data_IF_048446724953
#
_entry.id   IF_048446724953
#
_cell.length_a   1.000
_cell.length_b   1.000
_cell.length_c   1.000
_cell.angle_alpha   90.00
_cell.angle_beta   90.00
_cell.angle_gamma   90.00
#
_symmetry.space_group_name_H-M   'P 1'
#
loop_
_entity.id
_entity.type
_entity.pdbx_description
1 polymer ?
#
# COMPACT_ATOMS: atom_id res chain seq x y z
N UNK A 1 -1.93 -23.36 -33.39
CA UNK A 1 -3.19 -22.70 -32.14
C UNK A 1 -2.47 -22.22 -31.42
N UNK A 2 -3.11 -20.57 -31.45
CA UNK A 2 -2.42 -19.62 -30.95
C UNK A 2 -2.92 -19.10 -29.54
N UNK A 3 -2.23 -18.55 -28.64
CA UNK A 3 -2.31 -18.39 -27.12
C UNK A 3 -3.05 -17.38 -27.25
N UNK A 4 -4.09 -17.03 -26.12
CA UNK A 4 -5.15 -15.71 -26.28
C UNK A 4 -5.59 -16.04 -24.70
N UNK A 5 -5.50 -14.41 -24.11
CA UNK A 5 -5.82 -14.15 -22.76
C UNK A 5 -7.35 -13.84 -22.56
N UNK A 6 -7.56 -14.53 -21.50
CA UNK A 6 -9.03 -15.08 -21.50
C UNK A 6 -9.10 -14.19 -20.15
N UNK A 7 -8.54 -13.35 -19.68
CA UNK A 7 -8.96 -12.43 -18.97
C UNK A 7 -7.72 -11.57 -18.19
N UNK A 8 -8.17 -10.31 -17.19
CA UNK A 8 -6.92 -10.02 -16.84
C UNK A 8 -7.60 -9.06 -15.56
N UNK A 9 -6.66 -8.97 -14.47
CA UNK A 9 -7.81 -8.54 -13.26
C UNK A 9 -6.37 -7.82 -12.33
N UNK A 10 -6.62 -6.28 -11.79
CA UNK A 10 -6.00 -5.82 -11.15
C UNK A 10 -5.97 -6.54 -9.24
N UNK A 11 -4.59 -6.38 -8.64
CA UNK A 11 -4.92 -6.96 -7.48
C UNK A 11 -4.10 -5.86 -6.71
N UNK A 12 -4.00 -5.83 -4.78
CA UNK A 12 -3.43 -5.02 -4.17
C UNK A 12 -2.75 -5.53 -3.42
N UNK A 13 -1.18 -5.33 -2.74
CA UNK A 13 -0.59 -5.78 -1.50
C UNK A 13 -0.59 -4.97 -0.79
N UNK A 14 -1.07 -5.69 0.79
CA UNK A 14 -0.78 -4.31 1.55
C UNK A 14 0.86 -5.17 1.94
N UNK A 15 1.41 -4.54 1.96
CA UNK A 15 2.86 -4.94 2.12
C UNK A 15 4.05 -3.08 3.26
N UNK A 16 3.33 -3.38 3.92
CA UNK A 16 3.51 -1.91 4.95
C UNK A 16 4.65 -1.61 5.28
N UNK A 17 5.59 -3.08 5.70
CA UNK A 17 6.90 -3.34 6.25
C UNK A 17 7.89 -2.95 5.15
N UNK A 18 7.50 -2.78 3.79
CA UNK A 18 8.64 -2.36 2.88
C UNK A 18 8.70 -0.96 2.85
N UNK A 19 8.01 0.14 3.54
CA UNK A 19 8.61 1.45 4.31
C UNK A 19 9.75 0.73 4.99
N UNK A 20 9.92 0.10 6.12
CA UNK A 20 10.88 0.06 7.34
C UNK A 20 12.37 -0.69 6.46
N UNK A 21 11.99 -1.65 5.73
CA UNK A 21 13.08 -2.07 4.98
C UNK A 21 14.09 -1.58 4.08
N UNK A 22 13.00 -1.02 3.07
CA UNK A 22 13.04 -0.68 1.86
C UNK A 22 13.47 1.00 1.84
N UNK A 23 12.86 1.67 2.42
CA UNK A 23 12.77 3.18 2.59
C UNK A 23 14.07 4.07 2.81
N UNK A 24 14.35 4.38 1.89
CA UNK A 24 15.77 4.78 1.81
C UNK A 24 16.36 6.03 3.22
N UNK A 25 15.12 6.52 3.72
CA UNK A 25 14.88 7.27 4.59
C UNK A 25 15.24 6.33 6.50
N UNK A 26 14.57 5.45 6.18
CA UNK A 26 14.68 4.08 7.27
C UNK A 26 16.29 3.67 7.13
N UNK A 27 16.39 3.13 6.06
CA UNK A 27 17.49 2.67 5.63
C UNK A 27 18.64 3.65 6.19
N UNK A 28 19.04 4.48 5.62
CA UNK A 28 19.75 5.81 5.99
C UNK A 28 20.37 6.35 7.48
N UNK A 29 18.53 6.07 8.11
CA UNK A 29 18.62 5.77 9.82
C UNK A 29 19.23 5.54 10.82
N UNK A 30 19.16 3.76 10.20
CA UNK A 30 19.35 2.69 10.65
C UNK A 30 20.55 2.68 10.85
N UNK A 31 21.74 2.64 9.60
CA UNK A 31 23.33 3.22 9.61
C UNK A 31 23.96 4.42 10.72
N UNK A 32 22.61 5.33 10.28
CA UNK A 32 23.28 6.47 11.13
C UNK A 32 23.56 6.53 12.69
N UNK A 33 21.98 6.34 13.25
CA UNK A 33 21.22 6.52 14.53
C UNK A 33 20.41 4.81 15.02
N UNK A 34 20.91 3.98 14.94
CA UNK A 34 19.90 2.47 14.99
C UNK A 34 19.25 2.86 16.34
N UNK A 35 19.46 3.75 17.03
CA UNK A 35 18.37 3.83 18.39
C UNK A 35 17.26 4.89 18.55
N UNK A 36 16.88 5.44 17.21
CA UNK A 36 16.46 6.68 17.02
C UNK A 36 15.33 6.85 17.50
N UNK A 37 14.34 7.35 17.94
CA UNK A 37 12.96 7.32 18.13
C UNK A 37 11.97 7.38 17.01
N UNK A 38 12.28 7.85 15.63
CA UNK A 38 11.60 8.32 14.78
C UNK A 38 12.01 6.37 14.31
N UNK A 39 12.56 6.01 14.36
CA UNK A 39 12.61 4.13 13.77
C UNK A 39 11.34 3.29 15.20
N UNK A 40 11.72 3.71 16.02
CA UNK A 40 10.53 3.38 16.76
C UNK A 40 9.29 3.58 16.58
N UNK A 41 9.06 4.65 16.53
CA UNK A 41 7.62 5.22 16.09
C UNK A 41 7.02 4.79 15.08
N UNK A 42 7.92 4.76 13.72
CA UNK A 42 7.35 4.30 11.82
C UNK A 42 6.46 3.23 12.37
N UNK A 43 6.80 2.19 12.70
CA UNK A 43 5.76 0.85 13.02
C UNK A 43 4.46 1.29 13.05
N UNK A 44 4.20 2.34 14.09
CA UNK A 44 3.02 2.73 14.36
C UNK A 44 2.01 3.93 13.67
N UNK A 45 3.07 4.10 12.58
CA UNK A 45 2.36 5.23 11.73
C UNK A 45 2.33 4.36 10.40
N UNK A 46 2.15 3.28 10.09
CA UNK A 46 1.88 2.34 9.05
C UNK A 46 0.35 1.84 9.15
N UNK A 47 -0.01 2.65 7.55
CA UNK A 47 -1.55 2.06 7.24
C UNK A 47 -1.75 0.61 7.79
N UNK A 48 -2.52 0.60 8.35
CA UNK A 48 -3.37 -1.21 8.84
C UNK A 48 -3.80 -1.42 7.31
N UNK A 49 -4.27 -2.86 7.65
CA UNK A 49 -4.62 -3.56 6.49
C UNK A 49 -6.28 -2.96 6.15
N UNK A 50 -6.87 -2.76 7.41
CA UNK A 50 -8.42 -2.39 7.52
C UNK A 50 -8.74 -1.01 6.94
N UNK A 51 -7.69 -0.37 7.14
CA UNK A 51 -7.60 1.55 6.67
C UNK A 51 -7.68 1.02 5.14
N UNK A 52 -6.32 0.39 4.57
CA UNK A 52 -5.54 -0.24 3.52
C UNK A 52 -7.03 -0.31 2.65
N UNK A 53 -8.04 -1.12 3.06
CA UNK A 53 -9.42 -1.94 2.35
C UNK A 53 -10.41 -0.76 2.54
N UNK A 54 -10.22 -0.08 3.61
CA UNK A 54 -11.65 1.12 3.49
C UNK A 54 -11.50 2.24 2.61
N UNK A 55 -10.25 2.29 2.09
CA UNK A 55 -9.64 3.47 1.11
C UNK A 55 -10.08 3.13 -0.63
N UNK A 56 -11.32 3.73 -1.03
CA UNK A 56 -12.31 4.01 -1.53
C UNK A 56 -11.25 3.82 -2.96
N UNK A 57 -10.47 4.61 -3.23
CA UNK A 57 -9.46 4.25 -4.69
C UNK A 57 -9.13 3.15 -4.63
N UNK A 58 -8.89 2.14 -3.38
CA UNK A 58 -7.99 0.77 -3.66
C UNK A 58 -8.87 -0.28 -4.16
N UNK A 59 -10.24 0.09 -3.73
CA UNK A 59 -11.27 -0.62 -3.82
C UNK A 59 -12.30 -0.53 -5.57
N UNK A 60 -12.19 0.79 -6.05
CA UNK A 60 -12.11 0.92 -7.69
C UNK A 60 -11.14 0.50 -8.39
N UNK A 61 -9.73 0.82 -8.08
CA UNK A 61 -8.81 0.15 -8.59
C UNK A 61 -8.59 -1.20 -8.80
N UNK A 62 -9.09 -2.21 -7.85
CA UNK A 62 -9.21 -3.43 -8.25
C UNK A 62 -10.78 -4.11 -9.01
N UNK A 63 -11.45 -3.00 -9.17
CA UNK A 63 -12.67 -3.39 -9.61
C UNK A 63 -13.81 -3.90 -8.76
N UNK A 64 -13.87 -3.83 -7.25
CA UNK A 64 -14.87 -3.76 -6.01
C UNK A 64 -15.73 -2.67 -6.12
N UNK A 65 -15.83 -1.82 -7.15
CA UNK A 65 -16.80 -0.27 -7.04
C UNK A 65 -16.25 0.41 -8.01
N UNK A 66 -17.69 0.68 -8.66
CA UNK A 66 -17.03 1.71 -10.29
C UNK A 66 -16.57 2.88 -9.92
N UNK A 67 -16.02 3.45 -10.86
CA UNK A 67 -15.20 5.16 -10.57
C UNK A 67 -16.40 6.15 -10.48
N UNK A 68 -17.48 5.93 -10.81
CA UNK A 68 -18.77 6.47 -10.95
C UNK A 68 -19.43 7.04 -9.50
N UNK A 69 -19.48 5.63 -8.65
CA UNK A 69 -19.56 5.29 -7.20
C UNK A 69 -18.52 6.28 -6.28
N UNK A 70 -17.14 6.08 -6.48
CA UNK A 70 -15.79 6.73 -6.55
C UNK A 70 -16.27 8.46 -6.62
N UNK A 71 -16.67 8.90 -7.30
CA UNK A 71 -16.99 10.45 -7.63
C UNK A 71 -17.84 11.25 -6.64
N UNK A 72 -19.26 10.18 -5.68
CA UNK A 72 -19.89 10.87 -5.17
C UNK A 72 -19.37 10.59 -3.76
N UNK A 73 -18.15 10.16 -3.78
CA UNK A 73 -17.26 9.91 -1.66
C UNK A 73 -16.20 11.04 -1.84
N UNK A 74 -15.22 11.42 -2.74
CA UNK A 74 -14.16 11.99 -2.87
C UNK A 74 -14.76 13.51 -3.69
#
# INVERSE_FOLDING_TARGET
MNSVIKGASYVLAHTPDMVLYNGTTQTTERIVNPDSEYLKEVPEHLRSYEDCVAYWPNQTYIGNVHPDELAQVE
#
